data_IF_405959455001
#
_entry.id   IF_405959455001
#
_cell.length_a   1.000
_cell.length_b   1.000
_cell.length_c   1.000
_cell.angle_alpha   90.00
_cell.angle_beta   90.00
_cell.angle_gamma   90.00
#
_symmetry.space_group_name_H-M   'P 1'
#
loop_
_entity.id
_entity.type
_entity.pdbx_description
1 polymer ?
#
# COMPACT_ATOMS: atom_id res chain seq x y z
N UNK A 1 -30.33 -20.52 -83.84
CA UNK A 1 -31.56 -19.73 -83.88
C UNK A 1 -32.11 -20.61 -82.59
N UNK A 2 -31.99 -20.45 -81.35
CA UNK A 2 -32.99 -20.35 -80.13
C UNK A 2 -32.10 -19.26 -79.05
N UNK A 3 -33.32 -18.55 -78.86
CA UNK A 3 -32.57 -17.57 -77.85
C UNK A 3 -33.52 -18.23 -76.48
N UNK A 4 -33.34 -18.12 -75.47
CA UNK A 4 -33.88 -18.24 -73.90
C UNK A 4 -33.32 -17.40 -73.35
N UNK A 5 -34.83 -16.06 -72.92
CA UNK A 5 -34.11 -15.22 -71.61
C UNK A 5 -34.48 -15.76 -70.30
N UNK A 6 -33.60 -15.76 -69.20
CA UNK A 6 -33.86 -15.67 -68.00
C UNK A 6 -33.35 -14.62 -67.06
N UNK A 7 -34.61 -13.78 -66.57
CA UNK A 7 -34.52 -12.82 -65.82
C UNK A 7 -33.64 -12.71 -64.61
N UNK A 8 -32.68 -11.93 -63.66
CA UNK A 8 -32.02 -11.42 -62.62
C UNK A 8 -32.94 -12.18 -61.22
N UNK A 9 -31.80 -12.32 -60.32
CA UNK A 9 -31.98 -11.12 -59.03
C UNK A 9 -30.31 -11.00 -58.55
N UNK A 10 -30.27 -9.54 -57.88
CA UNK A 10 -29.46 -8.24 -57.55
C UNK A 10 -30.04 -8.91 -56.21
N UNK A 11 -29.06 -9.32 -54.99
CA UNK A 11 -28.94 -9.00 -53.85
C UNK A 11 -27.61 -8.42 -53.61
N UNK A 12 -27.40 -6.77 -53.53
CA UNK A 12 -26.45 -6.02 -52.66
C UNK A 12 -26.30 -6.46 -51.31
N UNK A 13 -26.01 -6.89 -50.45
CA UNK A 13 -25.43 -6.36 -49.22
C UNK A 13 -23.76 -5.98 -48.94
N UNK A 14 -23.09 -5.29 -49.13
CA UNK A 14 -23.50 -4.42 -47.80
C UNK A 14 -21.75 -4.82 -46.91
N UNK A 15 -20.96 -3.95 -47.32
CA UNK A 15 -19.84 -3.37 -46.25
C UNK A 15 -19.67 -4.97 -45.50
N UNK A 16 -18.64 -5.12 -45.65
CA UNK A 16 -17.35 -5.80 -44.72
C UNK A 16 -16.75 -4.91 -44.25
N UNK A 17 -17.21 -3.69 -42.56
CA UNK A 17 -16.25 -3.39 -41.78
C UNK A 17 -15.74 -4.24 -41.27
N UNK A 18 -14.35 -3.91 -41.72
CA UNK A 18 -13.42 -4.76 -40.73
C UNK A 18 -13.22 -4.15 -39.47
N UNK A 19 -14.46 -5.10 -38.88
CA UNK A 19 -14.42 -5.03 -37.21
C UNK A 19 -13.18 -5.44 -37.01
N UNK A 20 -12.79 -4.45 -35.99
CA UNK A 20 -11.35 -4.50 -35.31
C UNK A 20 -11.36 -6.31 -34.99
N UNK A 21 -10.86 -7.63 -34.56
CA UNK A 21 -10.98 -8.33 -34.24
C UNK A 21 -9.89 -7.40 -32.99
N UNK A 22 -11.21 -7.51 -31.68
CA UNK A 22 -10.83 -7.00 -30.49
C UNK A 22 -10.27 -8.92 -30.13
N UNK A 23 -9.32 -9.09 -30.19
CA UNK A 23 -8.84 -10.51 -29.45
C UNK A 23 -9.07 -9.86 -27.83
N UNK A 24 -10.13 -10.92 -27.21
CA UNK A 24 -10.23 -10.93 -26.32
C UNK A 24 -9.30 -10.49 -25.39
N UNK A 25 -8.79 -9.26 -24.45
CA UNK A 25 -8.12 -9.04 -23.57
C UNK A 25 -8.22 -10.46 -22.95
N UNK A 26 -6.89 -11.23 -22.26
CA UNK A 26 -7.19 -12.03 -21.20
C UNK A 26 -8.08 -11.38 -19.75
N UNK A 27 -8.77 -12.36 -19.46
CA UNK A 27 -9.29 -11.22 -18.16
C UNK A 27 -8.73 -11.07 -17.22
N UNK A 28 -7.64 -11.95 -16.91
CA UNK A 28 -6.34 -11.64 -15.88
C UNK A 28 -5.76 -10.79 -16.11
N UNK A 29 -4.99 -9.89 -17.37
CA UNK A 29 -5.00 -9.32 -18.28
C UNK A 29 -5.65 -7.99 -17.40
N UNK A 30 -7.37 -7.88 -18.27
CA UNK A 30 -7.91 -6.59 -18.24
C UNK A 30 -8.18 -6.19 -16.40
N UNK A 31 -7.60 -7.54 -15.73
CA UNK A 31 -8.08 -7.29 -14.28
C UNK A 31 -6.45 -6.32 -13.72
N UNK A 32 -5.54 -6.93 -14.27
CA UNK A 32 -4.34 -5.83 -14.06
C UNK A 32 -4.41 -4.93 -14.36
N UNK A 33 -4.86 -4.57 -15.64
CA UNK A 33 -5.36 -2.94 -16.44
C UNK A 33 -5.81 -2.67 -15.25
N UNK A 34 -7.11 -2.43 -14.79
CA UNK A 34 -7.95 -2.16 -14.15
C UNK A 34 -7.18 -2.16 -13.06
N UNK A 35 -7.05 -2.63 -12.36
CA UNK A 35 -6.03 -2.54 -10.12
C UNK A 35 -4.52 -1.63 -10.94
N UNK A 36 -4.19 -1.24 -12.19
CA UNK A 36 -3.28 0.02 -12.43
C UNK A 36 -3.77 1.18 -12.39
N UNK A 37 -5.34 1.61 -13.03
CA UNK A 37 -6.54 2.32 -12.91
C UNK A 37 -7.09 2.85 -11.66
N UNK A 38 -6.80 1.98 -11.14
CA UNK A 38 -7.13 1.71 -9.52
C UNK A 38 -8.73 1.27 -9.65
N UNK A 39 -9.32 1.11 -10.73
CA UNK A 39 -10.82 0.98 -11.05
C UNK A 39 -11.25 -0.79 -10.21
N UNK A 40 -11.41 -0.82 -9.09
CA UNK A 40 -11.49 -1.80 -8.33
C UNK A 40 -12.73 -2.79 -8.67
N UNK A 41 -13.79 -1.91 -8.96
CA UNK A 41 -14.73 -2.77 -9.17
C UNK A 41 -14.55 -3.78 -10.86
N UNK A 42 -13.52 -2.89 -11.80
CA UNK A 42 -13.56 -3.53 -12.68
C UNK A 42 -12.42 -4.53 -12.53
N UNK A 43 -11.67 -4.59 -11.88
CA UNK A 43 -10.71 -5.45 -11.33
C UNK A 43 -11.34 -6.49 -10.91
N UNK A 44 -12.19 -6.94 -10.02
CA UNK A 44 -13.16 -7.28 -9.09
C UNK A 44 -13.78 -8.15 -10.13
N UNK A 45 -14.34 -7.16 -11.13
CA UNK A 45 -15.01 -8.27 -12.31
C UNK A 45 -14.66 -9.22 -13.15
N UNK A 46 -13.64 -8.72 -13.87
CA UNK A 46 -12.41 -9.31 -14.16
C UNK A 46 -11.97 -10.51 -13.63
N UNK A 47 -11.33 -10.44 -12.86
CA UNK A 47 -10.57 -11.67 -11.63
C UNK A 47 -12.23 -12.91 -11.68
N UNK A 48 -12.81 -12.34 -11.30
CA UNK A 48 -13.86 -13.44 -10.93
C UNK A 48 -14.49 -14.16 -12.31
N UNK A 49 -14.22 -13.23 -13.45
CA UNK A 49 -14.54 -13.90 -14.57
C UNK A 49 -13.72 -15.04 -14.86
N UNK A 50 -12.23 -14.85 -14.29
CA UNK A 50 -10.86 -15.59 -14.49
C UNK A 50 -11.08 -17.14 -13.80
N UNK A 51 -11.45 -16.64 -12.56
CA UNK A 51 -11.79 -17.82 -12.03
C UNK A 51 -12.55 -18.50 -12.26
N UNK A 52 -13.80 -18.08 -12.66
CA UNK A 52 -14.56 -19.02 -13.18
C UNK A 52 -14.33 -20.43 -14.13
N UNK A 53 -13.14 -19.93 -15.19
CA UNK A 53 -12.59 -21.08 -15.88
C UNK A 53 -11.30 -21.48 -15.54
N UNK A 54 -10.47 -20.67 -14.21
CA UNK A 54 -9.42 -21.02 -13.43
C UNK A 54 -9.24 -20.82 -12.11
N UNK A 55 -10.14 -21.61 -11.40
CA UNK A 55 -10.43 -21.76 -10.51
C UNK A 55 -8.91 -22.14 -9.37
N UNK A 56 -8.18 -22.62 -9.64
CA UNK A 56 -6.81 -23.02 -9.25
C UNK A 56 -5.65 -22.06 -9.70
N UNK A 57 -5.70 -21.10 -9.86
CA UNK A 57 -4.67 -20.19 -10.26
C UNK A 57 -4.71 -18.74 -8.30
N UNK A 58 -3.99 -19.83 -7.98
CA UNK A 58 -3.42 -18.96 -7.09
C UNK A 58 -2.85 -17.47 -7.02
N UNK A 59 -2.11 -17.54 -8.17
CA UNK A 59 -1.95 -15.73 -8.19
C UNK A 59 -2.87 -14.53 -8.34
N UNK A 60 -3.95 -15.27 -9.44
CA UNK A 60 -5.51 -14.55 -9.10
C UNK A 60 -6.53 -14.49 -8.11
N UNK A 61 -6.54 -15.58 -6.95
CA UNK A 61 -6.77 -15.17 -5.43
C UNK A 61 -6.11 -14.41 -5.11
N UNK A 62 -4.54 -14.66 -5.22
CA UNK A 62 -3.78 -13.46 -4.34
C UNK A 62 -4.18 -11.81 -4.76
N UNK A 63 -4.61 -11.41 -6.11
CA UNK A 63 -4.67 -10.31 -6.49
C UNK A 63 -6.38 -10.14 -5.95
N UNK A 64 -7.29 -10.80 -5.89
CA UNK A 64 -8.53 -11.06 -5.36
C UNK A 64 -8.75 -10.32 -3.87
N UNK A 65 -7.89 -11.24 -3.06
CA UNK A 65 -7.18 -10.89 -1.51
C UNK A 65 -6.99 -9.05 -1.84
N UNK A 66 -5.98 -8.57 -2.75
CA UNK A 66 -5.48 -7.10 -2.65
C UNK A 66 -7.10 -6.29 -3.08
N UNK A 67 -7.79 -6.46 -4.18
CA UNK A 67 -9.07 -6.01 -4.53
C UNK A 67 -9.89 -5.66 -3.31
N UNK A 68 -9.89 -6.43 -2.60
CA UNK A 68 -10.79 -7.12 -1.43
C UNK A 68 -10.36 -5.79 -0.27
N UNK A 69 -9.03 -5.49 0.17
CA UNK A 69 -8.32 -4.71 0.85
C UNK A 69 -8.37 -3.12 0.41
N UNK A 70 -8.56 -3.03 -0.63
CA UNK A 70 -9.31 -1.62 -1.71
C UNK A 70 -10.04 -1.31 -1.47
N UNK A 71 -11.37 -2.22 -1.39
CA UNK A 71 -12.77 -1.80 -1.53
C UNK A 71 -13.57 -0.84 0.00
N UNK A 72 -14.03 -0.08 0.08
CA UNK A 72 -14.26 0.63 1.57
C UNK A 72 -14.98 -0.47 2.32
N UNK A 73 -14.96 -0.10 3.59
CA UNK A 73 -16.03 -1.17 4.17
C UNK A 73 -14.72 -2.27 5.29
N UNK A 74 -15.72 -2.88 5.80
CA UNK A 74 -14.65 -4.18 6.99
C UNK A 74 -14.66 -5.96 5.79
N UNK A 75 -13.90 -5.30 5.09
CA UNK A 75 -13.45 -5.82 3.87
C UNK A 75 -12.38 -7.34 4.24
N UNK A 76 -11.82 -7.24 5.18
CA UNK A 76 -10.62 -7.69 6.10
C UNK A 76 -11.05 -9.23 5.42
N UNK A 77 -11.59 -9.92 6.18
CA UNK A 77 -12.51 -11.20 6.53
C UNK A 77 -11.93 -11.77 4.74
N UNK A 78 -12.47 -11.41 3.81
CA UNK A 78 -12.55 -11.75 2.47
C UNK A 78 -11.35 -11.94 1.82
N UNK A 79 -10.32 -10.33 2.26
CA UNK A 79 -9.10 -10.53 1.60
C UNK A 79 -8.11 -11.86 2.53
N UNK A 80 -8.29 -12.17 3.69
CA UNK A 80 -8.04 -12.95 4.55
C UNK A 80 -7.97 -14.68 3.76
N UNK A 81 -9.46 -14.69 3.20
CA UNK A 81 -10.00 -16.18 2.73
C UNK A 81 -9.05 -15.83 1.46
N UNK A 82 -9.02 -15.14 0.28
CA UNK A 82 -8.52 -15.54 -0.53
C UNK A 82 -7.25 -15.62 -0.52
N UNK A 83 -6.49 -14.68 0.20
CA UNK A 83 -5.02 -14.95 0.95
C UNK A 83 -4.66 -16.44 1.21
N UNK A 84 -5.73 -16.90 2.22
CA UNK A 84 -5.51 -18.39 2.44
C UNK A 84 -5.77 -19.52 1.14
N UNK A 85 -6.57 -19.12 0.20
CA UNK A 85 -6.76 -19.81 -0.96
C UNK A 85 -5.71 -19.85 -1.90
N UNK A 86 -4.95 -19.02 -1.98
CA UNK A 86 -3.62 -18.37 -2.53
C UNK A 86 -2.68 -19.33 -2.09
N UNK A 87 -2.32 -19.09 -0.66
CA UNK A 87 -1.03 -20.00 -0.10
C UNK A 87 -1.83 -21.53 0.24
N UNK A 88 -2.77 -21.89 0.00
CA UNK A 88 -3.39 -23.51 -0.20
C UNK A 88 -3.12 -24.15 -1.55
N UNK A 89 -3.29 -23.26 -2.74
CA UNK A 89 -3.09 -23.29 -4.37
C UNK A 89 -1.09 -23.42 -4.45
N UNK A 90 -0.64 -22.31 -3.70
CA UNK A 90 0.53 -22.51 -4.42
C UNK A 90 1.59 -21.78 -2.89
N UNK A 91 2.01 -22.83 -2.28
CA UNK A 91 2.91 -22.66 -0.61
C UNK A 91 3.53 -21.74 -1.18
N UNK A 92 4.36 -21.64 -2.16
CA UNK A 92 5.85 -20.82 -2.45
C UNK A 92 5.22 -19.37 -2.94
N UNK A 93 4.46 -19.24 -2.60
CA UNK A 93 3.64 -17.75 -3.27
C UNK A 93 3.93 -16.64 -2.34
N UNK A 94 5.20 -16.40 -2.16
CA UNK A 94 5.49 -15.19 -1.11
C UNK A 94 5.06 -14.35 -0.96
N UNK A 95 4.92 -13.36 -2.02
CA UNK A 95 3.38 -12.51 -2.06
C UNK A 95 2.12 -12.28 -1.41
N UNK A 96 1.30 -13.53 -1.36
CA UNK A 96 0.24 -13.71 -0.59
C UNK A 96 0.47 -13.78 1.39
N UNK A 97 1.69 -14.63 1.40
CA UNK A 97 2.26 -14.40 2.67
C UNK A 97 2.61 -13.11 3.58
N UNK A 98 3.03 -12.30 2.56
CA UNK A 98 3.30 -10.92 2.55
C UNK A 98 2.60 -10.13 3.37
N UNK A 99 1.06 -10.03 2.41
CA UNK A 99 -0.18 -9.41 2.37
C UNK A 99 -0.83 -9.86 3.25
N UNK A 100 -0.87 -11.09 3.74
CA UNK A 100 -1.92 -11.58 4.50
C UNK A 100 -0.78 -11.12 6.14
N UNK A 101 0.11 -11.18 6.32
CA UNK A 101 1.32 -10.81 7.30
C UNK A 101 0.88 -9.39 7.58
N UNK A 102 0.71 -8.41 6.56
CA UNK A 102 0.25 -7.26 6.96
C UNK A 102 -1.03 -7.03 7.63
N UNK A 103 -2.60 -7.93 6.80
CA UNK A 103 -3.37 -7.46 7.47
C UNK A 103 -3.39 -8.08 8.84
N UNK A 104 -2.53 -9.27 9.19
CA UNK A 104 -2.30 -9.59 10.75
C UNK A 104 -1.92 -8.85 11.56
N UNK A 105 -1.06 -8.21 11.20
CA UNK A 105 -0.41 -6.81 11.33
C UNK A 105 -1.14 -5.48 12.41
N UNK A 106 -1.98 -5.29 11.08
CA UNK A 106 -2.62 -4.27 11.10
C UNK A 106 -4.16 -4.98 12.53
N UNK A 107 -4.39 -6.26 12.65
CA UNK A 107 -5.09 -7.02 13.47
C UNK A 107 -4.55 -7.16 14.85
N UNK A 108 -3.39 -6.62 14.89
CA UNK A 108 -2.79 -6.51 15.79
C UNK A 108 -2.50 -8.60 16.32
N UNK A 109 -2.55 -9.21 15.65
CA UNK A 109 -2.25 -11.06 15.74
C UNK A 109 -0.81 -10.65 15.13
N UNK A 110 0.13 -10.30 16.32
CA UNK A 110 1.61 -10.21 16.30
C UNK A 110 2.00 -11.87 15.78
N UNK A 111 1.67 -12.89 16.48
CA UNK A 111 2.79 -14.06 16.35
C UNK A 111 1.90 -14.54 14.86
N UNK A 112 0.58 -14.30 14.55
CA UNK A 112 0.63 -14.76 13.19
C UNK A 112 1.19 -14.05 11.99
N UNK A 113 1.12 -12.91 11.85
CA UNK A 113 2.25 -11.78 11.16
C UNK A 113 3.44 -12.47 11.26
N UNK A 114 4.10 -12.60 12.22
CA UNK A 114 5.74 -13.07 12.05
C UNK A 114 5.49 -14.05 11.51
N UNK A 115 4.88 -15.30 11.84
CA UNK A 115 4.75 -16.50 11.20
C UNK A 115 4.94 -16.33 9.82
N UNK A 116 3.85 -15.62 8.87
CA UNK A 116 4.00 -14.81 7.87
C UNK A 116 4.93 -14.11 7.23
N UNK A 117 5.71 -13.73 7.28
CA UNK A 117 6.63 -12.88 7.22
C UNK A 117 8.42 -13.62 7.56
N UNK A 118 8.69 -14.24 8.97
CA UNK A 118 9.50 -15.37 8.23
C UNK A 118 9.00 -16.83 7.16
N UNK A 119 7.82 -16.68 7.10
CA UNK A 119 7.78 -17.51 5.54
C UNK A 119 8.30 -17.06 4.89
N UNK A 120 7.71 -16.17 4.36
CA UNK A 120 7.54 -15.12 3.27
C UNK A 120 9.47 -15.15 2.69
N UNK A 121 10.48 -15.11 4.45
CA UNK A 121 11.68 -14.61 3.76
C UNK A 121 12.78 -16.19 3.87
N UNK A 122 12.00 -17.30 4.08
CA UNK A 122 12.27 -18.59 4.11
C UNK A 122 12.11 -19.20 2.51
N UNK A 123 10.98 -18.61 1.82
CA UNK A 123 10.96 -19.05 0.49
C UNK A 123 11.96 -19.24 -0.41
N UNK A 124 11.85 -19.74 -1.28
CA UNK A 124 13.34 -20.03 -2.40
C UNK A 124 13.22 -18.58 -3.07
N UNK A 125 14.34 -17.45 -3.22
CA UNK A 125 14.31 -16.51 -4.01
C UNK A 125 13.67 -16.80 -5.05
N UNK A 126 12.82 -16.67 -5.74
CA UNK A 126 12.40 -17.22 -6.84
C UNK A 126 11.31 -16.25 -7.34
N UNK A 127 10.05 -15.90 -7.02
CA UNK A 127 8.77 -15.39 -7.20
C UNK A 127 9.68 -13.80 -8.05
N UNK A 128 9.49 -14.01 -9.33
CA UNK A 128 9.59 -12.73 -10.01
C UNK A 128 7.86 -12.85 -10.29
N UNK A 129 7.47 -11.86 -9.68
CA UNK A 129 6.12 -11.62 -9.99
C UNK A 129 6.96 -10.29 -10.92
N UNK A 130 6.53 -10.73 -12.37
CA UNK A 130 6.80 -10.01 -13.75
C UNK A 130 6.17 -8.78 -13.46
N UNK A 131 6.54 -7.81 -12.84
CA UNK A 131 5.76 -6.21 -12.90
C UNK A 131 6.72 -5.46 -14.36
N UNK A 132 6.11 -5.80 -15.58
CA UNK A 132 6.54 -4.86 -16.56
C UNK A 132 5.87 -3.24 -16.49
N UNK A 133 6.49 -2.87 -15.96
CA UNK A 133 5.20 -1.51 -16.43
C UNK A 133 6.55 -0.24 -16.16
N UNK A 134 7.52 0.03 -17.16
CA UNK A 134 7.75 1.16 -17.19
C UNK A 134 7.05 1.93 -18.69
N UNK A 135 5.81 2.62 -18.23
CA UNK A 135 5.37 3.52 -19.32
C UNK A 135 6.10 4.43 -19.52
N UNK A 136 7.60 5.02 -19.83
CA UNK A 136 7.76 5.95 -20.50
C UNK A 136 8.04 6.04 -22.20
N UNK A 137 7.57 6.75 -22.99
CA UNK A 137 7.52 6.79 -24.57
C UNK A 137 8.37 6.22 -25.31
N UNK A 138 9.33 5.81 -24.93
CA UNK A 138 11.02 6.11 -25.76
C UNK A 138 11.80 5.13 -25.83
N UNK A 139 12.40 4.51 -24.82
CA UNK A 139 13.14 3.21 -24.90
C UNK A 139 12.33 2.01 -23.67
N UNK A 140 11.98 0.72 -24.56
CA UNK A 140 12.16 -0.62 -23.61
C UNK A 140 13.65 -1.11 -23.35
N UNK A 141 14.31 -0.49 -22.20
CA UNK A 141 15.51 -1.54 -21.55
C UNK A 141 14.89 -1.74 -20.04
N UNK A 142 15.36 -2.95 -19.57
CA UNK A 142 15.09 -3.94 -18.29
C UNK A 142 16.72 -3.03 -17.44
N UNK A 143 16.43 -2.22 -16.33
CA UNK A 143 17.75 -1.89 -16.08
C UNK A 143 18.24 -2.72 -14.96
N UNK A 144 17.69 -3.88 -14.74
CA UNK A 144 17.57 -5.19 -13.37
C UNK A 144 17.04 -5.78 -13.25
N UNK A 145 17.15 -6.89 -12.91
CA UNK A 145 16.04 -7.88 -12.53
C UNK A 145 16.03 -8.11 -10.61
N UNK A 146 15.35 -7.52 -10.70
CA UNK A 146 14.79 -7.25 -8.72
C UNK A 146 13.65 -8.75 -8.62
N UNK A 147 13.49 -9.56 -7.71
CA UNK A 147 12.86 -10.52 -7.24
C UNK A 147 11.68 -9.06 -5.87
N UNK A 148 10.43 -9.91 -6.31
CA UNK A 148 9.91 -9.26 -4.93
C UNK A 148 10.48 -9.83 -3.73
N UNK A 149 11.02 -10.33 -3.20
CA UNK A 149 11.87 -10.85 -2.10
C UNK A 149 13.03 -9.82 -1.81
N UNK A 150 13.68 -9.85 -2.88
CA UNK A 150 15.14 -8.46 -2.55
C UNK A 150 14.10 -6.96 -2.52
N UNK A 151 13.39 -6.73 -3.41
CA UNK A 151 12.50 -5.26 -3.21
C UNK A 151 12.05 -5.07 -1.26
N UNK A 152 11.31 -6.39 -1.28
CA UNK A 152 10.84 -6.40 -0.26
C UNK A 152 11.47 -6.69 1.14
N UNK A 153 12.96 -6.86 1.17
CA UNK A 153 13.87 -7.38 1.87
C UNK A 153 13.78 -6.42 3.51
N UNK A 154 13.83 -5.38 3.04
CA UNK A 154 13.81 -4.32 3.83
C UNK A 154 12.87 -3.67 4.88
N UNK A 155 11.70 -3.80 4.23
CA UNK A 155 10.02 -3.68 4.54
C UNK A 155 9.58 -4.82 5.60
N UNK A 156 10.11 -5.97 4.99
CA UNK A 156 9.98 -7.43 5.83
C UNK A 156 10.58 -7.81 7.22
N UNK A 157 12.00 -6.99 7.72
CA UNK A 157 12.27 -6.83 8.45
C UNK A 157 12.05 -5.77 9.63
N UNK A 158 11.58 -5.04 9.09
CA UNK A 158 10.60 -3.87 10.01
C UNK A 158 9.37 -4.24 10.40
N UNK A 159 8.66 -5.16 9.40
CA UNK A 159 7.30 -5.35 9.80
C UNK A 159 8.17 -6.48 11.21
N UNK A 160 8.49 -7.79 11.02
CA UNK A 160 9.17 -8.60 11.94
C UNK A 160 9.47 -7.44 13.15
N UNK A 161 10.36 -6.45 13.58
CA UNK A 161 10.75 -5.40 14.02
C UNK A 161 9.44 -4.87 14.87
N UNK A 162 8.23 -4.88 13.97
CA UNK A 162 6.89 -4.06 14.69
C UNK A 162 6.26 -5.63 14.88
N UNK A 163 6.34 -6.82 14.66
CA UNK A 163 5.50 -7.65 15.12
C UNK A 163 6.19 -8.20 16.54
N UNK A 164 7.24 -7.54 16.65
CA UNK A 164 8.45 -8.01 18.18
C UNK A 164 7.96 -7.05 19.16
N UNK A 165 7.78 -5.21 18.40
CA UNK A 165 7.24 -4.23 19.72
C UNK A 165 6.16 -4.59 19.69
N UNK A 166 4.56 -4.95 19.19
CA UNK A 166 3.67 -5.78 19.58
C UNK A 166 3.99 -6.95 20.84
N UNK A 167 4.70 -8.32 20.65
CA UNK A 167 4.84 -8.98 21.70
C UNK A 167 5.81 -8.26 22.48
N UNK A 168 6.23 -7.11 22.89
CA UNK A 168 7.38 -6.33 23.89
C UNK A 168 8.45 -7.09 24.18
N UNK A 169 8.71 -7.71 23.24
CA UNK A 169 10.26 -8.28 22.89
C UNK A 169 11.00 -7.51 21.91
N UNK A 170 11.82 -6.14 22.95
CA UNK A 170 12.00 -4.78 22.81
C UNK A 170 13.66 -4.95 21.91
N UNK A 171 14.36 -6.00 22.09
CA UNK A 171 15.62 -6.43 21.70
C UNK A 171 15.70 -6.95 20.51
N UNK A 172 14.71 -7.57 20.16
CA UNK A 172 14.15 -8.85 18.99
C UNK A 172 13.95 -7.51 18.14
N UNK A 173 12.77 -6.80 18.00
CA UNK A 173 12.63 -5.42 17.50
C UNK A 173 13.56 -4.72 17.10
N UNK A 174 14.84 -4.40 17.70
CA UNK A 174 16.12 -3.57 17.52
C UNK A 174 16.74 -4.43 16.46
N UNK A 175 17.11 -5.72 16.79
CA UNK A 175 17.74 -6.24 15.59
C UNK A 175 17.36 -6.36 14.79
N UNK A 176 15.69 -6.89 14.19
CA UNK A 176 15.01 -6.39 12.95
C UNK A 176 15.30 -5.13 12.38
N UNK A 177 15.03 -3.95 13.12
CA UNK A 177 15.09 -2.80 12.56
C UNK A 177 16.58 -2.56 11.93
N UNK A 178 17.52 -2.93 12.76
CA UNK A 178 19.20 -2.94 12.77
C UNK A 178 19.47 -3.57 10.89
N UNK A 179 18.34 -4.61 10.70
CA UNK A 179 18.54 -5.13 9.87
C UNK A 179 17.62 -4.54 8.56
N UNK A 180 16.67 -4.12 9.22
CA UNK A 180 15.83 -3.30 7.92
C UNK A 180 17.15 -2.39 7.33
N UNK A 181 17.45 -1.25 8.46
CA UNK A 181 18.11 0.13 8.11
C UNK A 181 19.68 -0.29 7.47
N UNK A 182 20.01 -1.41 7.62
CA UNK A 182 21.07 -2.01 6.79
C UNK A 182 21.10 -2.21 5.33
N UNK A 183 19.90 -2.86 5.17
CA UNK A 183 19.73 -3.38 3.34
C UNK A 183 19.13 -1.45 2.88
N UNK A 184 18.26 -0.55 3.80
CA UNK A 184 17.92 0.31 3.19
C UNK A 184 17.39 1.41 4.59
N UNK A 185 18.04 2.56 4.47
CA UNK A 185 17.59 3.61 5.74
C UNK A 185 16.80 4.44 5.71
N UNK A 186 15.19 4.05 6.16
CA UNK A 186 14.22 4.91 6.25
C UNK A 186 13.86 5.47 7.55
N UNK A 187 13.54 6.85 7.42
CA UNK A 187 13.14 7.61 8.72
C UNK A 187 12.24 7.39 9.61
N UNK A 188 11.44 6.15 9.09
CA UNK A 188 10.46 5.44 9.41
C UNK A 188 11.14 4.22 10.36
N UNK A 189 12.01 3.42 9.74
CA UNK A 189 12.77 2.57 10.46
C UNK A 189 13.14 2.76 11.62
N UNK A 190 14.12 3.73 11.69
CA UNK A 190 15.00 4.85 12.56
C UNK A 190 14.05 5.56 13.92
N UNK A 191 13.06 5.81 13.56
CA UNK A 191 12.12 6.26 14.12
C UNK A 191 11.19 5.10 15.18
N UNK A 192 10.64 3.76 14.72
CA UNK A 192 10.08 2.73 15.17
C UNK A 192 11.64 2.06 15.71
N UNK A 193 12.61 1.99 15.81
CA UNK A 193 13.45 1.48 16.38
C UNK A 193 14.19 2.32 17.84
N UNK A 194 13.65 3.83 17.59
CA UNK A 194 13.76 4.37 18.48
C UNK A 194 12.88 3.83 19.50
N UNK A 195 11.93 3.70 19.76
CA UNK A 195 10.66 3.31 20.26
C UNK A 195 11.45 1.73 21.23
N UNK A 196 11.60 1.08 20.16
CA UNK A 196 12.21 -0.06 21.03
C UNK A 196 13.63 0.40 21.95
N UNK A 197 14.45 1.25 21.50
CA UNK A 197 15.59 1.51 22.37
C UNK A 197 14.83 2.15 23.37
N UNK A 198 13.40 3.31 23.85
CA UNK A 198 13.54 3.66 24.42
C UNK A 198 12.95 2.88 25.87
N UNK A 199 12.26 1.88 25.32
CA UNK A 199 11.57 0.72 26.04
C UNK A 199 12.90 -0.14 26.70
N UNK A 200 13.87 -0.04 26.31
CA UNK A 200 15.35 -0.40 26.75
C UNK A 200 16.18 0.57 27.63
N UNK A 201 15.73 1.04 27.90
CA UNK A 201 16.07 2.38 28.65
C UNK A 201 17.49 2.90 28.17
N UNK A 202 17.52 2.91 26.90
CA UNK A 202 18.26 3.29 26.02
C UNK A 202 18.58 4.34 25.04
N UNK A 203 17.96 5.55 25.98
CA UNK A 203 17.72 6.75 25.65
C UNK A 203 18.68 7.53 24.67
N UNK A 204 20.16 7.58 24.98
CA UNK A 204 21.21 8.20 24.25
C UNK A 204 20.81 7.62 22.77
N UNK A 205 20.84 6.34 22.90
CA UNK A 205 20.68 5.44 21.29
C UNK A 205 19.70 6.01 20.56
N UNK A 206 18.32 5.75 21.48
CA UNK A 206 17.35 6.25 20.95
C UNK A 206 17.18 7.80 20.29
N UNK A 207 18.15 8.87 20.74
CA UNK A 207 18.25 9.90 20.61
C UNK A 207 18.85 10.39 19.24
N UNK A 208 20.14 9.06 19.00
CA UNK A 208 21.01 9.45 18.07
C UNK A 208 19.92 8.55 16.83
N UNK A 209 19.55 7.48 17.26
CA UNK A 209 18.42 6.80 16.07
C UNK A 209 17.41 8.20 14.77
N UNK A 210 16.76 9.08 16.04
CA UNK A 210 15.89 10.27 15.45
C UNK A 210 16.16 11.28 14.96
N UNK A 211 17.61 11.81 15.44
CA UNK A 211 18.40 12.52 15.03
C UNK A 211 18.80 12.07 13.55
N UNK A 212 19.69 10.80 13.06
CA UNK A 212 19.28 9.93 11.94
C UNK A 212 18.24 10.49 11.18
N UNK A 213 17.20 9.58 11.39
CA UNK A 213 15.49 9.59 10.96
C UNK A 213 15.73 10.95 10.48
N UNK A 214 15.89 12.38 10.87
CA UNK A 214 15.54 13.27 10.63
C UNK A 214 17.00 14.21 9.85
N UNK A 215 18.06 13.81 9.54
CA UNK A 215 18.79 13.67 8.67
C UNK A 215 18.71 13.16 7.37
N UNK A 216 17.57 12.03 7.45
CA UNK A 216 17.19 11.43 6.21
C UNK A 216 15.92 12.43 5.83
N UNK A 217 14.91 12.86 6.58
CA UNK A 217 13.70 13.66 6.14
C UNK A 217 13.61 14.50 7.36
N UNK A 218 13.72 15.91 6.86
CA UNK A 218 13.98 16.82 8.15
C UNK A 218 12.69 17.26 8.49
N UNK A 219 11.42 16.66 7.56
CA UNK A 219 10.25 17.08 8.00
C UNK A 219 9.31 16.00 8.55
N UNK A 220 10.46 15.04 8.65
CA UNK A 220 9.29 13.71 9.52
C UNK A 220 8.65 13.89 10.86
N UNK A 221 7.51 13.71 11.19
CA UNK A 221 6.90 14.79 11.85
C UNK A 221 6.93 14.00 13.65
N UNK A 222 6.92 12.45 13.39
CA UNK A 222 6.79 11.35 14.44
C UNK A 222 8.22 11.26 15.02
N UNK A 223 9.56 11.83 14.16
CA UNK A 223 11.01 11.75 14.95
C UNK A 223 10.79 13.10 15.60
N UNK A 224 10.58 14.27 14.95
CA UNK A 224 10.67 15.20 15.45
C UNK A 224 9.89 15.30 16.83
N UNK A 225 8.69 14.44 16.48
CA UNK A 225 7.98 14.41 18.37
C UNK A 225 8.48 13.98 19.03
N UNK A 226 9.16 12.59 19.22
CA UNK A 226 9.91 11.56 19.77
C UNK A 226 11.09 12.41 19.93
N UNK A 227 11.98 13.42 19.70
CA UNK A 227 13.00 13.58 20.00
C UNK A 227 12.36 14.84 21.06
N UNK A 228 12.05 15.83 20.39
CA UNK A 228 10.95 16.71 21.59
C UNK A 228 10.66 16.04 22.77
N UNK A 229 10.34 14.76 22.78
CA UNK A 229 10.32 14.20 24.34
C UNK A 229 11.35 13.47 24.99
N UNK A 230 12.19 12.94 24.52
CA UNK A 230 13.66 12.35 24.77
C UNK A 230 14.10 13.83 25.61
N UNK A 231 14.68 15.06 24.74
CA UNK A 231 14.86 15.98 24.95
C UNK A 231 14.16 16.87 26.06
N UNK A 232 13.13 16.68 26.66
CA UNK A 232 11.74 17.40 27.71
C UNK A 232 11.43 18.63 27.63
N UNK A 233 11.48 19.05 25.87
CA UNK A 233 10.31 20.14 25.55
C UNK A 233 9.01 20.08 25.62
N UNK A 234 8.19 20.49 25.41
CA UNK A 234 6.98 20.71 25.57
C UNK A 234 5.81 20.32 24.22
N UNK A 235 5.37 19.11 23.92
CA UNK A 235 4.90 18.42 22.48
C UNK A 235 4.10 20.23 22.16
N UNK A 236 3.65 21.55 22.84
CA UNK A 236 3.36 22.22 22.05
C UNK A 236 4.12 23.20 21.31
N UNK A 237 5.35 23.24 21.54
CA UNK A 237 6.71 23.73 20.79
C UNK A 237 6.24 22.90 19.60
N UNK A 238 5.79 21.87 19.22
CA UNK A 238 6.10 21.32 17.83
C UNK A 238 5.12 21.42 16.96
N UNK A 239 3.92 22.04 17.73
CA UNK A 239 2.56 22.20 17.06
C UNK A 239 2.73 23.31 16.12
N UNK A 240 3.60 24.88 17.04
CA UNK A 240 3.63 26.38 16.78
C UNK A 240 3.91 26.76 15.56
N UNK A 241 5.45 25.88 14.77
CA UNK A 241 6.05 26.01 13.42
C UNK A 241 4.56 25.76 12.61
N UNK A 242 3.73 24.52 13.01
CA UNK A 242 2.45 24.13 12.01
C UNK A 242 1.44 25.09 12.12
N UNK A 243 1.77 25.65 13.27
CA UNK A 243 0.62 27.16 13.50
C UNK A 243 0.84 28.09 12.41
N UNK A 244 2.06 28.76 12.71
CA UNK A 244 2.47 30.03 12.17
C UNK A 244 2.61 29.75 10.73
N UNK A 245 3.04 28.12 10.28
CA UNK A 245 3.00 27.92 8.34
C UNK A 245 1.80 27.75 7.97
N UNK A 246 0.53 27.47 8.77
CA UNK A 246 -0.76 27.74 7.69
C UNK A 246 -1.37 29.42 7.84
N UNK A 247 -0.71 30.07 8.94
CA UNK A 247 -1.06 31.75 9.11
C UNK A 247 -0.30 32.07 7.97
N UNK A 248 0.97 32.49 7.72
CA UNK A 248 1.59 32.54 6.67
C UNK A 248 1.52 32.21 5.49
N UNK A 249 1.52 30.86 5.27
CA UNK A 249 0.71 30.21 3.89
C UNK A 249 -0.45 29.88 4.16
N UNK A 250 -1.06 30.23 4.44
CA UNK A 250 -3.00 30.03 4.21
C UNK A 250 -3.56 29.27 2.91
N UNK A 251 -2.91 29.26 1.44
CA UNK A 251 -2.94 29.16 0.52
C UNK A 251 -1.95 28.15 -0.33
N UNK A 252 -1.65 27.61 1.26
CA UNK A 252 -0.31 26.42 0.48
C UNK A 252 -1.30 25.05 0.80
N UNK A 253 -1.39 23.95 0.38
CA UNK A 253 -2.23 22.84 0.72
C UNK A 253 -1.61 21.88 1.90
N UNK A 254 -0.51 21.96 1.29
CA UNK A 254 0.82 21.09 2.29
C UNK A 254 0.76 21.78 3.65
N UNK A 255 1.00 22.99 3.72
CA UNK A 255 1.07 23.46 5.43
C UNK A 255 -0.69 22.80 6.37
N UNK A 256 -1.41 22.64 5.56
CA UNK A 256 -2.73 21.90 6.25
C UNK A 256 -2.77 20.66 6.32
N UNK A 257 -2.06 20.32 5.21
CA UNK A 257 -2.02 18.83 5.63
C UNK A 257 -1.11 17.91 6.72
N UNK A 258 0.15 18.88 6.20
CA UNK A 258 0.78 18.95 7.49
C UNK A 258 0.44 18.82 9.16
N UNK A 259 -0.22 19.69 9.32
CA UNK A 259 -0.84 19.76 10.86
C UNK A 259 -2.18 19.19 10.64
N UNK A 260 -3.17 18.70 9.64
CA UNK A 260 -3.76 17.64 10.03
C UNK A 260 -3.17 15.79 10.90
N UNK A 261 -2.12 16.25 10.06
CA UNK A 261 -1.27 14.82 9.91
C UNK A 261 -1.06 14.89 11.75
N UNK A 262 -0.59 16.15 12.14
CA UNK A 262 -0.57 16.56 13.66
C UNK A 262 -1.51 15.81 14.62
N UNK A 263 -2.80 16.26 14.08
CA UNK A 263 -4.04 16.09 15.23
C UNK A 263 -4.37 14.53 14.81
N UNK A 264 -4.17 14.05 13.76
CA UNK A 264 -4.89 12.45 13.52
C UNK A 264 -3.94 11.74 14.00
N UNK A 265 -2.33 11.79 14.30
CA UNK A 265 -1.45 11.00 15.21
C UNK A 265 -1.75 10.83 16.37
N UNK A 266 -2.72 12.12 17.06
CA UNK A 266 -3.11 12.42 18.26
C UNK A 266 -4.70 12.42 18.39
N UNK A 267 -5.14 11.34 17.71
CA UNK A 267 -6.71 11.25 17.62
C UNK A 267 -7.70 12.51 17.68
N UNK A 268 -6.74 13.30 17.49
CA UNK A 268 -8.05 14.49 17.34
C UNK A 268 -8.57 15.16 16.33
N UNK A 269 -9.22 14.23 15.66
CA UNK A 269 -10.65 13.76 14.66
C UNK A 269 -11.17 15.45 14.27
N UNK A 270 -11.56 16.36 15.23
CA UNK A 270 -11.64 17.20 14.39
C UNK A 270 -11.53 18.46 14.36
N UNK A 271 -10.02 18.43 14.49
CA UNK A 271 -8.71 19.19 14.27
C UNK A 271 -8.34 18.90 12.91
N UNK A 272 -7.68 17.24 12.68
CA UNK A 272 -7.53 16.76 11.99
C UNK A 272 -8.31 17.22 10.47
N UNK A 273 -9.87 16.81 10.64
CA UNK A 273 -10.82 17.13 9.17
C UNK A 273 -10.48 18.28 8.93
N UNK A 274 -11.05 19.02 10.31
CA UNK A 274 -10.92 20.50 9.71
C UNK A 274 -10.05 21.00 8.21
N UNK A 275 -8.32 20.95 9.28
CA UNK A 275 -7.59 20.70 8.63
C UNK A 275 -7.00 20.35 6.94
N UNK A 276 -7.40 19.05 7.02
CA UNK A 276 -8.10 17.83 5.94
C UNK A 276 -8.86 18.53 4.92
N UNK A 277 -10.36 19.08 5.47
CA UNK A 277 -11.06 20.07 4.41
C UNK A 277 -10.45 20.81 4.17
N UNK A 278 -9.41 21.77 4.31
CA UNK A 278 -9.04 23.20 4.25
C UNK A 278 -7.88 22.95 2.81
N UNK A 279 -6.97 21.40 3.11
CA UNK A 279 -6.00 21.40 2.53
C UNK A 279 -6.74 20.61 1.04
N UNK A 280 -8.12 19.87 0.93
CA UNK A 280 -8.81 19.30 0.07
C UNK A 280 -9.35 20.53 -0.54
N UNK A 281 -9.27 21.79 0.13
CA UNK A 281 -10.05 23.14 -0.72
C UNK A 281 -9.33 23.69 -1.43
N UNK A 282 -7.95 23.49 -1.49
CA UNK A 282 -6.54 24.09 -2.27
C UNK A 282 -6.21 22.97 -3.08
N UNK A 283 -6.30 21.85 -2.59
CA UNK A 283 -6.04 21.13 -4.11
C UNK A 283 -6.56 19.91 -3.54
N UNK A 284 -7.67 19.75 -4.88
CA UNK A 284 -8.62 18.51 -4.81
C UNK A 284 -8.38 17.38 -5.61
N UNK A 285 -7.19 16.98 -5.78
CA UNK A 285 -6.30 16.17 -6.36
C UNK A 285 -5.46 15.12 -5.44
N UNK A 286 -5.23 15.78 -4.49
CA UNK A 286 -4.44 14.89 -3.68
C UNK A 286 -4.90 13.93 -2.89
N UNK A 287 -5.10 12.62 -3.45
CA UNK A 287 -5.81 11.35 -3.09
C UNK A 287 -5.39 10.93 -1.57
N UNK A 288 -4.38 11.40 -1.01
CA UNK A 288 -4.23 11.11 0.61
C UNK A 288 -4.80 11.78 1.05
N UNK A 289 -5.67 13.15 1.21
CA UNK A 289 -6.34 13.83 2.29
C UNK A 289 -7.94 13.10 2.05
N UNK A 290 -8.04 12.00 1.12
CA UNK A 290 -9.45 11.65 0.58
C UNK A 290 -8.80 9.89 1.73
N UNK A 291 -8.28 9.37 1.74
CA UNK A 291 -7.55 8.37 2.37
C UNK A 291 -8.08 9.23 3.56
N UNK A 292 -7.30 9.92 4.63
CA UNK A 292 -7.08 10.39 5.86
C UNK A 292 -8.57 10.73 6.51
N UNK A 293 -9.60 11.24 5.01
CA UNK A 293 -11.16 11.71 5.64
C UNK A 293 -11.56 10.28 5.46
N UNK A 294 -11.33 9.70 5.20
CA UNK A 294 -12.12 8.28 5.14
C UNK A 294 -11.96 7.30 6.24
N UNK A 295 -10.28 7.60 6.70
CA UNK A 295 -10.02 6.78 8.06
C UNK A 295 -10.92 7.40 9.07
N UNK A 296 -10.88 8.84 9.15
CA UNK A 296 -11.53 9.88 10.23
C UNK A 296 -13.14 9.19 10.02
N UNK A 297 -14.04 9.44 9.15
CA UNK A 297 -14.86 8.78 8.88
C UNK A 297 -15.53 7.47 9.44
N UNK A 298 -14.67 6.52 8.95
CA UNK A 298 -14.76 5.16 9.42
C UNK A 298 -14.81 5.25 11.07
N UNK A 299 -13.84 5.59 11.92
CA UNK A 299 -13.83 5.65 13.22
C UNK A 299 -14.91 6.48 13.65
N UNK A 300 -15.43 7.73 13.61
CA UNK A 300 -17.09 8.39 13.74
C UNK A 300 -18.13 7.53 13.54
N UNK A 301 -18.03 6.96 13.18
CA UNK A 301 -19.06 5.38 12.97
C UNK A 301 -19.28 4.51 13.66
N UNK A 302 -18.18 4.33 14.37
CA UNK A 302 -17.87 3.37 15.68
C UNK A 302 -18.52 4.02 17.13
N UNK A 303 -18.63 4.89 17.11
CA UNK A 303 -19.55 6.06 18.12
C UNK A 303 -20.60 6.65 18.22
N UNK A 304 -21.83 5.93 17.07
CA UNK A 304 -22.84 6.03 17.20
C UNK A 304 -23.39 5.12 17.74
#
# INVERSE_FOLDING_TARGET
MTRIFLVLLFISLSGFGLARQNSPKNDFEAALEAMDREDQEAAFFHLENWLKSYPQDALAHWYMGQVYESFPGENTPFALEYYNQAINLNPQLASAYFSRGRIFLQMERFEAAEKDFLTFQNLPKGETNQIFFEKNSTQAGVSGIFTLQGNLSAKVFYHLGLCQMGMENYEKANEYFDQAIEIRPEPDYLTEKSQALLSLDRSNEAESALITALEIDPDHFLAQERLAFIRGKNPEELIEPLNIAVKNKPNEPQVWKKRAYYFLERENWKLAERDLRQALALDNQDAELYLYLGTIASRQQEWA
#
